data_IF_504544997253
#
_entry.id   IF_504544997253
#
_cell.length_a   1.000
_cell.length_b   1.000
_cell.length_c   1.000
_cell.angle_alpha   90.00
_cell.angle_beta   90.00
_cell.angle_gamma   90.00
#
_symmetry.space_group_name_H-M   'P 1'
#
loop_
_entity.id
_entity.type
_entity.pdbx_description
1 polymer ?
#
# COMPACT_ATOMS: atom_id res chain seq x y z
N UNK A 1 -14.75 11.43 37.21
CA UNK A 1 -14.33 10.03 37.29
C UNK A 1 -13.31 9.68 36.72
N UNK A 2 -12.06 9.20 37.69
CA UNK A 2 -10.63 9.33 36.86
C UNK A 2 -10.61 7.47 36.91
N UNK A 3 -9.44 7.69 35.41
CA UNK A 3 -9.25 6.60 34.96
C UNK A 3 -8.25 5.89 35.68
N UNK A 4 -7.65 6.05 36.73
CA UNK A 4 -6.54 5.57 37.67
C UNK A 4 -7.00 4.29 38.48
N UNK A 5 -8.23 3.97 38.87
CA UNK A 5 -8.37 3.21 39.72
C UNK A 5 -8.61 1.57 39.36
N UNK A 6 -8.30 1.15 38.10
CA UNK A 6 -9.19 -0.05 37.51
C UNK A 6 -7.68 -1.19 37.54
N UNK A 7 -6.55 -0.85 37.84
CA UNK A 7 -5.21 -1.85 37.97
C UNK A 7 -4.53 -2.07 39.14
N UNK A 8 -5.41 -1.94 40.22
CA UNK A 8 -4.93 -2.41 41.36
C UNK A 8 -5.52 -3.50 42.08
N UNK A 9 -6.31 -4.70 41.30
CA UNK A 9 -6.37 -6.11 42.11
C UNK A 9 -6.67 -7.19 41.35
N UNK A 10 -5.30 -7.85 41.46
CA UNK A 10 -4.76 -9.40 40.91
C UNK A 10 -3.66 -9.37 41.39
N UNK A 11 -3.20 -9.91 42.89
CA UNK A 11 -2.33 -9.97 43.41
C UNK A 11 -2.30 -11.66 43.43
N UNK A 12 -1.30 -11.99 43.35
CA UNK A 12 -0.80 -13.46 43.81
C UNK A 12 -1.06 -15.10 43.95
N UNK A 13 -0.42 -15.66 43.50
CA UNK A 13 -0.43 -17.27 44.02
C UNK A 13 0.20 -17.85 42.78
N UNK A 14 0.86 -19.02 42.66
CA UNK A 14 1.43 -19.36 43.67
C UNK A 14 2.32 -20.63 42.97
N UNK A 15 3.74 -20.77 42.90
CA UNK A 15 4.64 -22.04 41.88
C UNK A 15 4.57 -23.19 42.55
N UNK A 16 4.29 -23.99 42.10
CA UNK A 16 4.80 -25.76 42.51
C UNK A 16 5.10 -26.29 41.03
N UNK A 17 6.47 -26.33 41.13
CA UNK A 17 7.17 -27.33 39.96
C UNK A 17 7.17 -28.75 40.29
N UNK A 18 6.41 -29.36 39.41
CA UNK A 18 7.01 -31.05 39.55
C UNK A 18 7.34 -31.61 38.72
N UNK A 19 8.79 -31.98 38.07
CA UNK A 19 9.41 -32.74 37.80
C UNK A 19 8.95 -34.22 37.72
N UNK A 20 8.76 -34.98 36.35
CA UNK A 20 8.87 -36.63 36.72
C UNK A 20 9.55 -37.12 35.23
N UNK A 21 10.13 -38.29 35.47
CA UNK A 21 11.18 -38.35 34.80
C UNK A 21 10.65 -38.95 33.35
N UNK A 22 11.68 -38.96 31.91
CA UNK A 22 11.47 -39.87 30.70
C UNK A 22 11.80 -41.14 31.16
N UNK A 23 10.86 -42.02 30.73
CA UNK A 23 10.89 -43.19 30.20
C UNK A 23 10.59 -43.92 28.89
N UNK A 24 11.88 -43.86 28.61
CA UNK A 24 12.51 -44.36 27.09
C UNK A 24 11.88 -46.15 26.85
N UNK A 25 10.41 -45.81 26.03
CA UNK A 25 10.19 -47.45 25.50
C UNK A 25 10.15 -47.40 24.06
N UNK A 26 11.34 -48.33 23.29
CA UNK A 26 10.98 -48.96 22.00
C UNK A 26 10.09 -49.88 22.32
N UNK A 27 9.04 -49.91 21.23
CA UNK A 27 8.69 -51.15 20.83
C UNK A 27 7.89 -51.12 19.59
N UNK A 28 8.06 -52.38 19.13
CA UNK A 28 8.40 -52.84 17.24
C UNK A 28 6.89 -52.92 17.32
N UNK A 29 6.31 -52.57 15.95
CA UNK A 29 5.84 -53.53 14.71
C UNK A 29 4.16 -53.88 15.33
N UNK A 30 3.09 -53.29 14.47
CA UNK A 30 1.85 -54.22 14.11
C UNK A 30 0.91 -52.98 13.44
N UNK A 31 0.45 -53.31 12.27
CA UNK A 31 -0.29 -52.54 11.58
C UNK A 31 -1.76 -52.53 11.76
N UNK A 32 -2.28 -51.32 11.98
CA UNK A 32 -3.88 -50.85 12.08
C UNK A 32 -4.38 -49.20 11.62
N UNK A 33 -4.64 -49.63 10.86
CA UNK A 33 -5.51 -48.38 10.05
C UNK A 33 -6.29 -47.32 10.97
N UNK A 34 -5.63 -46.08 11.65
CA UNK A 34 -6.44 -45.20 12.15
C UNK A 34 -6.74 -44.18 11.73
N UNK A 35 -7.84 -43.65 11.14
CA UNK A 35 -8.32 -42.55 10.36
C UNK A 35 -7.34 -40.99 11.31
N UNK A 36 -6.38 -40.79 10.40
CA UNK A 36 -5.56 -39.34 10.59
C UNK A 36 -6.47 -38.17 10.70
N UNK A 37 -7.24 -37.66 11.96
CA UNK A 37 -8.18 -36.56 11.84
C UNK A 37 -6.92 -35.58 11.30
N UNK A 38 -7.06 -34.84 10.37
CA UNK A 38 -5.88 -33.70 9.90
C UNK A 38 -6.45 -32.84 10.95
N UNK A 39 -5.39 -32.32 11.58
CA UNK A 39 -5.87 -30.77 11.84
C UNK A 39 -5.28 -30.24 10.77
N UNK A 40 -6.45 -29.77 9.93
CA UNK A 40 -6.05 -28.19 8.85
C UNK A 40 -5.53 -27.20 9.62
N UNK A 41 -4.32 -27.16 10.31
CA UNK A 41 -3.79 -26.00 10.45
C UNK A 41 -3.92 -25.47 9.83
N UNK A 42 -4.83 -24.57 9.42
CA UNK A 42 -4.91 -23.17 8.53
C UNK A 42 -4.25 -21.96 8.67
N UNK A 43 -2.99 -22.38 8.74
CA UNK A 43 -1.80 -21.27 8.06
C UNK A 43 -2.73 -20.57 7.29
N UNK A 44 -3.00 -19.38 7.52
CA UNK A 44 -3.10 -18.13 6.69
C UNK A 44 -1.85 -17.87 6.50
N UNK A 45 -1.45 -18.18 4.99
CA UNK A 45 -0.18 -17.69 4.10
C UNK A 45 -0.03 -16.29 4.24
N UNK A 46 0.50 -15.64 5.14
CA UNK A 46 1.20 -13.99 5.15
C UNK A 46 1.45 -13.60 4.17
N UNK A 47 1.28 -14.20 2.94
CA UNK A 47 1.39 -13.63 1.42
C UNK A 47 0.22 -13.49 0.55
N UNK A 48 -0.89 -13.73 1.16
CA UNK A 48 -2.50 -14.08 0.78
C UNK A 48 -3.34 -13.02 2.28
N UNK A 49 -2.52 -11.77 2.80
CA UNK A 49 -2.85 -10.58 3.51
C UNK A 49 -4.04 -8.97 2.61
N UNK A 50 -4.85 -9.31 3.20
CA UNK A 50 -5.63 -7.46 2.58
C UNK A 50 -4.35 -6.83 3.03
N UNK A 51 -4.05 -6.09 1.65
CA UNK A 51 -3.36 -4.85 1.86
C UNK A 51 -3.85 -3.44 2.98
N UNK A 52 -2.82 -3.09 4.10
CA UNK A 52 -2.94 -2.22 4.65
C UNK A 52 -4.05 -1.19 4.35
N UNK A 53 -5.11 -0.41 5.40
CA UNK A 53 -5.75 0.78 4.73
C UNK A 53 -4.95 1.91 5.20
N UNK A 54 -4.83 2.64 4.45
CA UNK A 54 -4.62 3.91 4.44
C UNK A 54 -5.48 5.31 4.34
N UNK A 55 -5.40 7.05 4.27
CA UNK A 55 -6.46 7.82 4.40
C UNK A 55 -6.56 8.13 3.11
N UNK A 56 -7.37 8.88 2.74
CA UNK A 56 -7.48 9.69 1.27
C UNK A 56 -6.24 10.97 1.53
N UNK A 57 -6.37 11.06 2.21
CA UNK A 57 -5.43 12.32 2.57
C UNK A 57 -6.31 13.88 2.56
N UNK A 58 -5.03 15.06 2.63
CA UNK A 58 -5.81 16.26 2.24
C UNK A 58 -6.44 16.11 0.90
N UNK A 59 -5.82 15.48 -0.49
CA UNK A 59 -6.73 15.98 -1.42
C UNK A 59 -6.90 14.51 -2.61
N UNK A 60 -8.13 14.44 -1.87
CA UNK A 60 -8.76 13.14 -3.09
C UNK A 60 -9.28 13.69 -3.63
N UNK A 61 -9.16 12.75 -4.96
CA UNK A 61 -10.31 12.93 -6.37
C UNK A 61 -11.39 13.21 -6.07
N UNK A 62 -12.24 14.58 -6.34
CA UNK A 62 -13.21 15.02 -6.56
C UNK A 62 -14.51 14.64 -7.11
N UNK A 63 -13.92 13.89 -8.31
CA UNK A 63 -14.75 13.60 -10.11
C UNK A 63 -14.34 12.20 -10.14
N UNK A 64 -14.10 11.06 -9.56
CA UNK A 64 -12.93 10.31 -10.62
C UNK A 64 -13.66 9.73 -11.39
N UNK A 65 -15.32 9.86 -11.75
CA UNK A 65 -15.91 8.86 -12.75
C UNK A 65 -15.42 9.71 -14.09
N UNK A 66 -15.11 11.36 -13.90
CA UNK A 66 -14.42 11.48 -15.45
C UNK A 66 -13.57 11.71 -15.53
N UNK A 67 -12.51 10.98 -14.73
CA UNK A 67 -10.71 10.32 -15.27
C UNK A 67 -10.72 9.28 -15.52
N UNK A 68 -11.17 8.93 -16.85
CA UNK A 68 -11.30 7.41 -16.74
C UNK A 68 -9.80 7.28 -18.15
N UNK A 69 -8.99 7.17 -17.70
CA UNK A 69 -7.66 7.25 -18.60
C UNK A 69 -6.50 6.75 -17.90
N UNK A 70 -6.04 6.25 -18.85
CA UNK A 70 -4.37 5.69 -19.08
C UNK A 70 -3.20 6.60 -19.21
N UNK A 71 -3.42 7.57 -19.26
CA UNK A 71 -2.29 8.71 -19.59
C UNK A 71 -2.86 9.66 -18.44
N UNK A 72 -2.24 9.91 -17.38
CA UNK A 72 -2.65 10.87 -16.16
C UNK A 72 -1.82 12.26 -16.25
N UNK A 73 -0.67 12.12 -17.09
CA UNK A 73 0.58 13.10 -17.25
C UNK A 73 -0.29 14.35 -17.01
N UNK A 74 -1.04 14.88 -18.31
CA UNK A 74 -1.59 16.24 -18.54
C UNK A 74 -0.32 16.83 -19.51
N UNK A 75 -0.68 18.24 -18.57
CA UNK A 75 0.59 19.28 -18.50
C UNK A 75 1.78 19.47 -17.69
N UNK A 76 1.57 18.18 -16.86
CA UNK A 76 2.87 17.43 -15.86
C UNK A 76 4.47 17.32 -16.63
N UNK A 77 5.46 18.04 -16.58
CA UNK A 77 6.82 17.56 -16.76
C UNK A 77 7.51 17.04 -15.81
N UNK A 78 8.08 15.83 -16.02
CA UNK A 78 9.33 15.20 -14.75
C UNK A 78 9.65 14.01 -15.75
N UNK A 79 10.47 13.20 -14.62
CA UNK A 79 10.97 11.75 -15.28
C UNK A 79 9.86 10.46 -15.28
N UNK A 80 9.43 10.51 -16.55
CA UNK A 80 8.87 9.67 -17.64
C UNK A 80 8.87 8.50 -16.56
N UNK A 81 7.03 7.68 -15.92
CA UNK A 81 6.80 6.69 -15.33
C UNK A 81 6.00 6.17 -15.58
N UNK A 82 5.61 4.87 -15.45
CA UNK A 82 4.41 3.74 -15.48
C UNK A 82 4.43 3.11 -14.36
N UNK A 83 3.32 2.96 -14.43
CA UNK A 83 1.92 2.20 -12.98
C UNK A 83 0.93 1.16 -13.59
N UNK A 84 2.09 -0.28 -12.91
CA UNK A 84 0.52 -1.20 -13.00
C UNK A 84 0.23 -1.80 -11.46
N UNK A 85 -0.31 -2.16 -11.31
CA UNK A 85 -1.22 -2.31 -10.56
C UNK A 85 -2.11 -3.79 -10.48
N UNK A 86 -2.15 -4.68 -9.49
CA UNK A 86 -2.74 -5.89 -10.24
C UNK A 86 -3.71 -5.92 -8.54
N UNK A 87 -4.75 -6.44 -8.84
CA UNK A 87 -5.81 -6.47 -7.52
C UNK A 87 -6.59 -7.93 -7.46
N UNK A 88 -6.15 -8.24 -6.35
CA UNK A 88 -6.37 -9.83 -5.74
C UNK A 88 -7.74 -9.83 -5.05
N UNK A 89 -8.31 -11.03 -4.97
CA UNK A 89 -9.55 -10.86 -3.87
C UNK A 89 -8.46 -12.08 -2.73
N UNK A 90 -8.55 -11.92 -2.10
CA UNK A 90 -8.06 -12.50 -0.51
C UNK A 90 -8.91 -13.83 -0.38
N UNK A 91 -10.55 -13.29 -0.26
CA UNK A 91 -11.47 -14.62 -0.06
C UNK A 91 -11.29 -15.79 -1.17
N UNK A 92 -10.51 -15.24 -2.35
CA UNK A 92 -10.49 -16.32 -3.36
C UNK A 92 -9.18 -16.67 -3.37
N UNK A 93 -7.98 -17.38 -2.17
CA UNK A 93 -6.65 -17.38 -2.23
C UNK A 93 -6.05 -16.54 -3.29
N UNK A 94 -6.31 -15.09 -3.08
CA UNK A 94 -5.76 -13.91 -3.87
C UNK A 94 -5.63 -14.19 -5.32
N UNK A 95 -7.20 -14.91 -5.80
CA UNK A 95 -6.58 -14.85 -7.55
C UNK A 95 -6.91 -13.94 -7.84
N UNK A 96 -6.44 -13.38 -9.72
CA UNK A 96 -6.57 -11.82 -9.78
C UNK A 96 -8.09 -11.05 -9.77
N UNK A 97 -8.54 -9.97 -9.58
CA UNK A 97 -9.81 -9.72 -9.55
C UNK A 97 -9.84 -8.97 -10.62
N UNK A 98 -10.90 -9.23 -11.78
CA UNK A 98 -11.46 -8.35 -12.93
C UNK A 98 -12.65 -8.01 -12.69
N UNK A 99 -12.57 -6.51 -13.33
CA UNK A 99 -13.77 -5.61 -13.08
C UNK A 99 -13.91 -4.81 -11.87
N UNK A 100 -12.82 -4.87 -11.16
CA UNK A 100 -12.16 -3.92 -9.86
C UNK A 100 -11.95 -2.67 -10.76
N UNK A 101 -12.61 -1.24 -10.03
CA UNK A 101 -12.20 -0.10 -10.26
C UNK A 101 -11.49 0.52 -9.44
N UNK A 102 -10.54 0.69 -10.20
CA UNK A 102 -8.89 1.24 -9.38
C UNK A 102 -8.73 2.84 -9.43
N UNK A 103 -8.81 3.55 -8.54
CA UNK A 103 -8.75 5.15 -8.85
C UNK A 103 -7.38 5.79 -8.25
N UNK A 104 -6.37 6.05 -8.89
CA UNK A 104 -4.95 6.35 -8.58
C UNK A 104 -5.07 8.33 -8.25
N UNK A 105 -4.35 8.60 -7.83
CA UNK A 105 -4.07 10.03 -7.42
C UNK A 105 -2.27 10.40 -6.60
N UNK A 106 -1.59 11.49 -7.27
CA UNK A 106 -0.20 11.88 -6.54
C UNK A 106 -0.19 13.21 -7.11
N UNK A 107 0.90 13.80 -6.25
CA UNK A 107 1.52 14.65 -6.14
C UNK A 107 2.26 15.03 -7.85
N UNK A 108 2.50 16.72 -8.34
CA UNK A 108 3.51 16.40 -9.49
C UNK A 108 5.04 16.46 -8.60
N UNK A 109 6.16 16.69 -9.61
CA UNK A 109 7.57 16.54 -9.34
C UNK A 109 7.68 17.84 -8.15
N UNK A 110 7.22 19.05 -7.86
CA UNK A 110 6.96 20.26 -7.02
C UNK A 110 6.14 19.34 -5.62
N UNK A 111 5.26 18.47 -5.33
CA UNK A 111 4.49 18.29 -4.37
C UNK A 111 2.98 18.94 -4.91
N UNK A 112 2.79 19.28 -5.63
CA UNK A 112 1.42 19.62 -5.62
C UNK A 112 0.17 19.18 -6.07
N UNK A 113 -0.98 18.67 -5.65
CA UNK A 113 -2.18 18.03 -6.14
C UNK A 113 -2.92 18.93 -7.23
N UNK A 114 -3.23 18.44 -8.32
CA UNK A 114 -4.40 19.10 -8.92
C UNK A 114 -5.84 18.71 -8.16
N UNK A 115 -6.63 19.98 -8.32
CA UNK A 115 -7.85 20.15 -7.95
C UNK A 115 -8.28 20.85 -6.62
N UNK A 116 -7.04 20.93 -6.27
CA UNK A 116 -6.49 22.12 -4.77
C UNK A 116 -5.99 23.03 -4.78
N UNK A 117 -5.83 23.74 -4.12
CA UNK A 117 -4.90 24.88 -4.00
C UNK A 117 -5.63 26.16 -3.33
N UNK A 118 -4.23 27.59 -3.26
CA UNK A 118 -4.95 28.62 -2.57
C UNK A 118 -5.04 28.53 -1.38
N UNK A 119 -4.22 27.42 -0.33
CA UNK A 119 -4.48 26.99 1.37
C UNK A 119 -2.96 27.04 1.68
N UNK A 120 -2.87 26.91 2.90
CA UNK A 120 -2.07 26.94 4.23
C UNK A 120 -1.20 25.66 3.44
N UNK A 121 -1.93 24.53 2.87
CA UNK A 121 -1.39 23.19 2.63
C UNK A 121 -1.17 23.44 1.30
N UNK A 122 -1.38 23.56 0.17
CA UNK A 122 -0.67 23.89 -0.75
C UNK A 122 -1.33 25.44 -1.35
N UNK A 123 0.05 26.45 -1.46
CA UNK A 123 -0.13 27.76 -1.88
C UNK A 123 -0.68 27.56 -3.25
N UNK A 124 0.08 27.06 -4.31
CA UNK A 124 -0.24 26.85 -5.88
C UNK A 124 -1.75 26.57 -6.01
N UNK A 125 -2.25 27.28 -6.36
CA UNK A 125 -4.16 26.57 -7.03
C UNK A 125 -3.92 25.90 -8.25
N UNK A 126 -4.53 24.84 -8.40
CA UNK A 126 -4.68 23.77 -9.20
C UNK A 126 -5.95 23.47 -9.27
N UNK A 127 -6.91 24.57 -8.46
CA UNK A 127 -8.31 24.03 -8.49
C UNK A 127 -9.00 23.09 -9.41
N UNK A 128 -8.70 24.03 -10.73
CA UNK A 128 -9.28 23.48 -12.34
C UNK A 128 -8.49 22.80 -12.85
N UNK A 129 -7.44 22.10 -12.44
CA UNK A 129 -6.82 21.26 -13.00
C UNK A 129 -7.04 19.71 -12.55
N UNK A 130 -6.85 18.75 -13.43
CA UNK A 130 -7.00 17.48 -13.08
C UNK A 130 -5.58 16.38 -13.20
N UNK A 131 -4.77 17.06 -13.52
CA UNK A 131 -3.79 15.72 -14.03
C UNK A 131 -2.93 15.26 -12.95
N UNK A 132 -2.53 14.29 -12.87
CA UNK A 132 -1.94 13.30 -12.06
C UNK A 132 -3.18 12.39 -11.52
N UNK A 133 -4.75 12.46 -11.90
CA UNK A 133 -5.39 11.75 -11.44
C UNK A 133 -6.11 10.60 -12.30
N UNK A 134 -6.33 9.27 -12.00
CA UNK A 134 -7.00 8.53 -12.98
C UNK A 134 -8.05 7.31 -12.63
N UNK A 135 -8.53 7.24 -13.54
CA UNK A 135 -9.48 5.74 -13.15
C UNK A 135 -9.63 4.71 -14.03
N UNK A 136 -9.53 3.38 -13.66
CA UNK A 136 -9.43 2.30 -14.66
C UNK A 136 -9.91 0.96 -14.15
N UNK A 137 -10.72 0.27 -15.03
CA UNK A 137 -10.97 -1.20 -14.37
C UNK A 137 -10.22 -2.05 -14.96
N UNK A 138 -10.07 -2.89 -13.82
CA UNK A 138 -8.71 -4.19 -13.68
C UNK A 138 -9.64 -4.98 -14.72
N UNK A 139 -8.62 -5.25 -16.15
CA UNK A 139 -8.64 -6.48 -17.40
C UNK A 139 -8.92 -7.80 -16.58
N UNK A 140 -8.68 -8.81 -17.10
CA UNK A 140 -9.01 -9.90 -17.33
C UNK A 140 -8.10 -11.26 -16.00
N UNK A 141 -6.63 -10.12 -15.96
CA UNK A 141 -5.10 -10.17 -15.14
C UNK A 141 -5.22 -9.50 -13.86
N UNK A 142 -6.46 -8.61 -13.59
CA UNK A 142 -6.51 -8.74 -12.37
C UNK A 142 -5.80 -6.56 -12.56
N UNK A 143 -5.15 -6.17 -13.89
CA UNK A 143 -4.55 -5.21 -13.77
C UNK A 143 -5.17 -4.04 -14.30
N UNK A 144 -4.40 -2.96 -14.05
CA UNK A 144 -4.54 -1.48 -14.52
C UNK A 144 -3.08 -0.78 -14.49
N UNK A 145 -3.14 -0.18 -15.81
CA UNK A 145 -1.77 0.51 -15.95
C UNK A 145 -2.01 1.89 -16.22
N UNK A 146 -1.05 2.69 -15.82
CA UNK A 146 -1.08 4.27 -15.96
C UNK A 146 0.05 4.61 -16.72
N UNK A 147 0.20 5.68 -17.42
CA UNK A 147 1.33 6.35 -17.85
C UNK A 147 1.73 7.60 -16.68
N UNK A 148 2.72 7.94 -16.35
CA UNK A 148 2.83 9.14 -15.43
C UNK A 148 3.65 10.01 -15.68
N UNK A 149 4.39 10.66 -14.50
CA UNK A 149 5.31 11.11 -14.04
C UNK A 149 5.68 10.67 -12.72
N UNK A 150 7.29 10.62 -12.67
CA UNK A 150 7.42 10.30 -11.47
C UNK A 150 6.90 11.31 -10.44
N UNK A 151 6.35 10.98 -8.88
CA UNK A 151 5.64 11.78 -8.05
C UNK A 151 7.02 12.52 -7.30
N UNK A 152 6.68 13.44 -6.73
CA UNK A 152 7.58 14.58 -5.95
C UNK A 152 7.14 14.04 -4.71
N UNK A 153 7.21 15.07 -3.83
CA UNK A 153 6.72 14.67 -1.93
C UNK A 153 6.50 16.17 -1.48
N UNK A 154 5.35 16.05 -0.54
CA UNK A 154 5.28 17.20 0.27
C UNK A 154 5.60 17.54 1.78
N UNK A 155 5.56 18.16 2.74
CA UNK A 155 5.98 18.64 3.93
C UNK A 155 5.24 16.93 4.90
N UNK A 156 6.53 16.19 5.57
CA UNK A 156 5.72 15.33 6.60
C UNK A 156 5.21 14.27 6.05
N UNK A 157 5.41 14.20 3.77
CA UNK A 157 4.57 12.86 3.41
C UNK A 157 6.46 12.20 2.75
N UNK A 158 6.33 10.78 2.95
CA UNK A 158 7.09 9.85 2.11
C UNK A 158 6.54 10.52 0.81
N UNK A 159 7.58 10.03 -0.79
CA UNK A 159 6.84 9.82 -2.22
C UNK A 159 5.52 9.15 -2.18
N UNK A 160 4.65 9.10 -2.12
CA UNK A 160 3.60 7.98 -2.73
C UNK A 160 2.89 7.83 -3.66
N UNK A 161 1.82 7.23 -4.20
CA UNK A 161 0.54 7.16 -4.66
C UNK A 161 -0.40 6.55 -3.87
N UNK A 162 -1.61 7.73 -3.80
CA UNK A 162 -2.87 7.24 -3.30
C UNK A 162 -3.53 5.86 -4.57
N UNK A 163 -4.42 5.44 -3.76
CA UNK A 163 -5.05 3.99 -4.57
C UNK A 163 -6.71 3.88 -3.72
N UNK A 164 -8.01 4.13 -4.57
CA UNK A 164 -8.47 3.87 -4.15
C UNK A 164 -8.93 2.73 -4.79
N UNK A 165 -9.77 1.51 -4.48
CA UNK A 165 -10.34 0.20 -5.05
C UNK A 165 -11.62 0.21 -4.80
N UNK A 166 -12.63 -0.25 -5.83
CA UNK A 166 -13.81 -0.81 -5.70
C UNK A 166 -14.49 -1.50 -6.21
N UNK A 167 -15.35 -1.85 -6.18
CA UNK A 167 -15.72 -3.53 -6.79
C UNK A 167 -16.68 -2.70 -8.03
N UNK A 168 -17.17 -4.11 -8.73
CA UNK A 168 -17.41 -3.44 -10.29
C UNK A 168 -19.17 -2.66 -9.97
N UNK A 169 -19.79 -2.64 -8.95
CA UNK A 169 -20.79 -2.04 -8.30
C UNK A 169 -20.72 -0.72 -8.13
N UNK A 170 -19.12 -0.38 -7.50
CA UNK A 170 -19.32 1.06 -7.27
C UNK A 170 -18.93 1.34 -5.61
N UNK A 171 -18.52 0.05 -5.13
CA UNK A 171 -18.68 0.02 -3.67
C UNK A 171 -17.62 -0.02 -2.86
N UNK A 172 -16.71 0.83 -2.38
CA UNK A 172 -15.55 0.76 -2.14
C UNK A 172 -15.04 -0.40 -0.88
N UNK A 173 -13.73 -1.11 -1.72
CA UNK A 173 -13.17 -2.41 -1.32
C UNK A 173 -11.97 -1.66 -0.20
N UNK A 174 -11.05 -1.06 -0.70
CA UNK A 174 -9.74 -0.33 0.28
C UNK A 174 -9.53 0.85 -0.18
N UNK A 175 -9.05 1.53 0.59
CA UNK A 175 -8.45 2.92 0.60
C UNK A 175 -6.75 2.40 0.87
N UNK A 176 -5.99 2.95 0.25
CA UNK A 176 -4.26 2.40 0.27
C UNK A 176 -3.82 3.92 -0.35
N UNK A 177 -2.33 3.18 0.44
CA UNK A 177 -1.30 4.14 -0.59
C UNK A 177 0.09 3.02 -1.08
N UNK A 178 0.45 3.75 -2.19
CA UNK A 178 1.71 3.06 -2.37
C UNK A 178 2.13 3.32 -1.54
N UNK A 179 3.94 2.88 -1.12
CA UNK A 179 5.13 3.26 -0.81
C UNK A 179 5.97 2.75 -1.89
N UNK A 180 7.36 3.84 -1.42
CA UNK A 180 8.18 3.31 -2.73
C UNK A 180 9.81 3.41 -1.82
N UNK A 181 10.28 2.24 -2.15
CA UNK A 181 11.76 1.63 -2.01
C UNK A 181 12.71 2.73 -1.58
N UNK A 182 13.32 3.24 -0.34
CA UNK A 182 14.24 4.11 0.26
C UNK A 182 15.18 4.06 0.17
N UNK A 183 16.59 4.78 0.34
CA UNK A 183 17.73 4.24 0.07
C UNK A 183 18.71 5.20 -0.89
N UNK A 184 20.21 5.06 -1.09
CA UNK A 184 20.45 5.96 -1.60
C UNK A 184 20.83 5.61 -3.10
N UNK A 185 20.37 4.91 -3.84
CA UNK A 185 20.28 3.65 -5.23
C UNK A 185 19.48 4.09 -5.32
N UNK A 186 17.81 4.26 -4.59
CA UNK A 186 16.86 4.31 -4.82
C UNK A 186 16.06 4.81 -5.86
N UNK A 187 15.23 5.11 -6.17
CA UNK A 187 14.42 5.68 -7.87
C UNK A 187 14.33 6.88 -7.13
N UNK A 188 13.79 7.16 -5.73
CA UNK A 188 13.62 8.32 -4.86
C UNK A 188 15.06 9.17 -4.97
N UNK A 189 15.52 8.46 -4.84
CA UNK A 189 16.92 9.15 -4.41
C UNK A 189 17.43 10.02 -5.92
N UNK A 190 17.74 8.88 -6.66
CA UNK A 190 18.39 9.36 -8.12
C UNK A 190 17.16 10.20 -8.56
N UNK A 191 16.01 10.47 -8.66
CA UNK A 191 15.07 11.01 -8.97
C UNK A 191 14.87 12.53 -8.33
N UNK A 192 15.20 12.60 -7.51
CA UNK A 192 15.93 13.93 -6.22
C UNK A 192 16.94 14.65 -6.76
N UNK A 193 17.97 13.77 -6.72
CA UNK A 193 19.25 14.75 -7.42
C UNK A 193 18.85 15.12 -9.27
N UNK A 194 17.73 14.76 -9.77
CA UNK A 194 17.65 15.15 -11.14
C UNK A 194 17.20 16.70 -11.13
N UNK A 195 17.06 17.59 -12.43
CA UNK A 195 17.27 18.16 -12.62
C UNK A 195 15.40 18.68 -12.99
N UNK A 196 15.10 19.63 -11.95
CA UNK A 196 14.10 20.17 -12.10
C UNK A 196 13.28 19.32 -10.56
N UNK A 197 13.68 18.63 -10.35
CA UNK A 197 12.97 17.99 -8.61
C UNK A 197 13.98 18.50 -7.50
N UNK A 198 13.22 18.57 -6.65
CA UNK A 198 13.59 20.11 -5.05
C UNK A 198 14.46 19.14 -4.46
N UNK A 199 15.07 18.01 -4.65
CA UNK A 199 15.99 16.89 -3.83
C UNK A 199 15.13 16.10 -2.94
N UNK A 200 15.96 16.33 -1.52
CA UNK A 200 15.82 15.23 -0.31
C UNK A 200 15.79 16.19 1.29
N UNK A 201 15.85 17.40 0.50
CA UNK A 201 16.08 18.37 1.94
C UNK A 201 14.88 18.35 2.69
N UNK A 202 14.43 17.96 3.89
CA UNK A 202 13.15 18.37 4.48
C UNK A 202 12.04 16.82 3.78
N UNK A 203 12.48 15.85 3.63
CA UNK A 203 11.92 14.91 3.11
C UNK A 203 11.17 14.23 4.39
N UNK A 204 10.34 13.41 4.36
CA UNK A 204 10.05 12.66 5.33
C UNK A 204 10.06 10.98 5.10
N UNK A 205 10.92 10.51 5.48
CA UNK A 205 11.15 8.58 5.02
C UNK A 205 9.92 8.22 5.57
N UNK A 206 9.61 6.64 4.75
CA UNK A 206 8.58 5.90 5.39
C UNK A 206 8.72 5.60 6.53
N UNK A 207 10.09 5.46 7.26
CA UNK A 207 9.91 5.27 9.36
C UNK A 207 9.33 6.29 9.45
N UNK A 208 8.99 7.47 9.24
CA UNK A 208 8.93 8.68 10.10
C UNK A 208 7.65 9.04 9.38
N UNK A 209 6.74 8.47 8.57
CA UNK A 209 5.36 9.32 7.79
C UNK A 209 4.34 8.57 8.92
N UNK A 210 3.61 9.04 9.36
CA UNK A 210 2.72 8.99 10.74
C UNK A 210 1.67 8.13 9.74
N UNK A 211 1.32 8.27 8.57
CA UNK A 211 0.49 7.01 7.65
C UNK A 211 1.37 5.92 7.39
N UNK A 212 2.17 5.53 7.41
CA UNK A 212 2.73 4.66 7.17
C UNK A 212 3.40 3.86 8.49
N UNK A 213 2.88 4.54 9.69
CA UNK A 213 3.39 3.97 11.41
C UNK A 213 2.70 2.29 11.41
N UNK A 214 1.92 1.79 10.83
CA UNK A 214 1.82 0.68 10.65
C UNK A 214 2.76 0.10 9.98
N UNK A 215 3.56 0.06 9.26
CA UNK A 215 4.26 -0.50 8.26
C UNK A 215 4.00 -0.53 6.78
N UNK A 216 4.98 -0.58 5.74
CA UNK A 216 4.80 -0.55 4.75
C UNK A 216 4.70 -2.24 4.00
N UNK A 217 4.75 -3.29 4.69
CA UNK A 217 5.11 -4.04 4.06
C UNK A 217 4.04 -5.15 2.84
N UNK A 218 3.57 -4.79 2.90
CA UNK A 218 2.49 -4.79 2.01
C UNK A 218 1.97 -3.49 1.03
N UNK A 219 2.42 -2.65 1.35
CA UNK A 219 2.18 -1.59 0.63
C UNK A 219 3.25 -1.00 -0.40
N UNK A 220 4.57 -1.39 -0.12
CA UNK A 220 6.04 -1.28 -0.68
C UNK A 220 5.73 -2.10 -2.21
N UNK A 221 6.11 -1.23 -2.88
CA UNK A 221 6.68 -1.28 -3.98
C UNK A 221 7.97 -1.68 -4.33
N UNK A 222 8.00 -2.42 -5.79
CA UNK A 222 8.87 -2.71 -6.75
C UNK A 222 9.09 -1.40 -8.00
N UNK A 223 9.98 -0.80 -8.02
CA UNK A 223 10.24 0.38 -8.72
C UNK A 223 12.02 -0.20 -9.75
N UNK A 224 11.64 -0.40 -11.17
CA UNK A 224 12.72 -0.13 -11.82
C UNK A 224 12.68 0.79 -13.14
N UNK A 225 14.24 0.92 -13.30
CA UNK A 225 14.48 1.66 -14.47
C UNK A 225 15.81 3.11 -14.25
N UNK A 226 15.71 4.14 -14.94
CA UNK A 226 16.83 4.99 -14.80
C UNK A 226 16.24 6.69 -15.01
N UNK A 227 16.50 7.53 -14.54
CA UNK A 227 16.28 8.75 -15.04
C UNK A 227 15.95 8.76 -16.17
N UNK A 228 17.28 8.48 -17.08
CA UNK A 228 16.57 8.84 -18.48
C UNK A 228 16.29 7.98 -19.32
N UNK A 229 16.12 7.00 -18.55
CA UNK A 229 15.00 5.84 -19.09
C UNK A 229 13.79 6.45 -19.02
N UNK A 230 13.08 6.35 -17.81
CA UNK A 230 12.00 6.37 -17.08
C UNK A 230 11.61 4.98 -16.22
N UNK A 231 11.08 4.94 -15.37
CA UNK A 231 11.30 4.08 -14.15
C UNK A 231 9.26 3.42 -14.58
N UNK A 232 9.25 2.21 -14.04
CA UNK A 232 8.51 1.08 -13.90
C UNK A 232 7.84 1.13 -13.04
N UNK A 233 6.79 0.85 -12.29
CA UNK A 233 6.36 0.39 -10.15
C UNK A 233 5.38 -0.32 -10.90
N UNK A 234 5.39 -1.33 -10.36
CA UNK A 234 4.80 -2.76 -10.16
C UNK A 234 3.86 -2.55 -8.65
N UNK A 235 2.92 -3.22 -8.58
CA UNK A 235 2.41 -3.36 -6.76
C UNK A 235 1.16 -4.26 -6.93
N UNK A 236 0.79 -5.15 -5.66
CA UNK A 236 0.22 -6.03 -5.85
C UNK A 236 -1.05 -5.55 -4.89
N UNK A 237 -2.20 -4.92 -4.71
CA UNK A 237 -3.13 -4.73 -3.63
C UNK A 237 -4.41 -5.67 -3.57
N UNK A 238 -3.88 -6.55 -2.28
CA UNK A 238 -4.76 -7.32 -1.80
C UNK A 238 -6.39 -6.46 -0.76
N UNK A 239 -7.47 -7.35 -1.70
CA UNK A 239 -8.67 -6.64 -0.84
C UNK A 239 -9.50 -8.14 -0.33
N UNK A 240 -10.35 -7.66 0.08
CA UNK A 240 -11.89 -8.27 0.35
C UNK A 240 -12.94 -8.16 -0.29
N UNK A 241 -13.58 -9.20 -0.93
CA UNK A 241 -14.72 -8.98 -1.58
C UNK A 241 -15.80 -10.43 -1.28
#
# INVERSE_FOLDING_TARGET
>A
MDRKSFLKTLGMAGVAAVAAPVLMFCRKDDEDEDAVTGIINNSISTACAVTNSETEGPFPTKSPSGLVQTNIVSDRTGVPFTIAITVQNVNANCANLQGAIVDIWHCDKDGNYSEYGGTGMQSTNYASAHFLRGRQTTDANGKVNFTSIFPGWYNGRATHIHVHVYNAAGQSLLVTQIAFPEGNDSAVALVAASTGYKGLSGYTYNSNDNVFSDGTSNEMSAVTGTVSGGFALTHTIKVSV
#
